data_IF_700209403247
#
_entry.id   IF_700209403247
#
_cell.length_a   1.000
_cell.length_b   1.000
_cell.length_c   1.000
_cell.angle_alpha   90.00
_cell.angle_beta   90.00
_cell.angle_gamma   90.00
#
_symmetry.space_group_name_H-M   'P 1'
#
loop_
_entity.id
_entity.type
_entity.pdbx_description
1 polymer ?
#
# COMPACT_ATOMS: atom_id res chain seq x y z
N UNK A 1 20.29 -6.75 -20.67
CA UNK A 1 21.19 -5.23 -20.81
C UNK A 1 20.15 -4.75 -19.74
N UNK A 2 20.98 -4.09 -18.53
CA UNK A 2 20.29 -2.96 -17.60
C UNK A 2 20.54 -1.64 -17.73
N UNK A 3 19.33 -1.10 -17.36
CA UNK A 3 19.16 0.16 -17.21
C UNK A 3 18.87 0.43 -15.81
N UNK A 4 19.77 0.81 -15.15
CA UNK A 4 19.86 1.18 -13.75
C UNK A 4 18.77 2.38 -13.35
N UNK A 5 19.18 3.29 -14.10
CA UNK A 5 18.70 4.64 -13.89
C UNK A 5 17.45 5.23 -14.18
N UNK A 6 16.93 4.50 -15.43
CA UNK A 6 15.15 4.11 -16.14
C UNK A 6 14.73 3.47 -14.86
N UNK A 7 14.97 2.27 -14.42
CA UNK A 7 14.56 1.53 -13.50
C UNK A 7 13.99 2.53 -12.26
N UNK A 8 14.89 3.15 -11.52
CA UNK A 8 15.03 3.74 -10.58
C UNK A 8 13.73 5.01 -10.55
N UNK A 9 14.23 5.65 -11.79
CA UNK A 9 12.67 6.43 -12.69
C UNK A 9 11.36 6.18 -12.57
N UNK A 10 11.19 4.84 -13.07
CA UNK A 10 9.83 4.35 -13.00
C UNK A 10 9.72 3.79 -11.40
N UNK A 11 10.68 3.69 -10.55
CA UNK A 11 10.10 3.38 -9.39
C UNK A 11 9.81 4.27 -8.57
N UNK A 12 10.56 5.19 -8.41
CA UNK A 12 9.61 6.63 -8.29
C UNK A 12 8.94 7.63 -8.63
N UNK A 13 8.69 7.01 -9.87
CA UNK A 13 7.47 7.87 -10.46
C UNK A 13 6.04 7.42 -9.18
N UNK A 14 6.37 5.61 -9.24
CA UNK A 14 4.98 5.00 -9.19
C UNK A 14 4.88 5.14 -7.80
N UNK A 15 6.06 5.41 -6.98
CA UNK A 15 5.97 5.99 -5.25
C UNK A 15 5.76 7.00 -5.72
N UNK A 16 5.28 8.00 -6.02
CA UNK A 16 4.80 9.57 -6.06
C UNK A 16 3.50 9.36 -6.78
N UNK A 17 3.02 8.70 -7.62
CA UNK A 17 1.84 8.73 -8.66
C UNK A 17 1.30 7.10 -8.73
N UNK A 18 1.13 7.05 -7.37
CA UNK A 18 0.58 5.30 -7.62
C UNK A 18 -0.47 5.66 -9.00
N UNK A 19 -0.85 4.41 -9.53
CA UNK A 19 -2.06 4.40 -10.35
C UNK A 19 -3.27 3.52 -9.84
N UNK A 20 -2.97 3.18 -8.58
CA UNK A 20 -4.15 2.87 -7.97
C UNK A 20 -3.69 2.84 -6.62
N UNK A 21 -4.38 3.98 -5.60
CA UNK A 21 -4.62 5.03 -4.45
C UNK A 21 -5.04 4.04 -3.51
N UNK A 22 -5.89 3.11 -3.51
CA UNK A 22 -6.14 2.58 -2.27
C UNK A 22 -6.72 1.34 -2.67
N UNK A 23 -6.38 0.63 -2.19
CA UNK A 23 -6.84 -1.16 -2.17
C UNK A 23 -7.56 -1.64 -0.95
N UNK A 24 -9.19 -1.50 -1.13
CA UNK A 24 -10.15 -2.64 -0.47
C UNK A 24 -10.29 -3.97 -0.42
N UNK A 25 -9.99 -4.60 0.61
CA UNK A 25 -10.39 -6.13 1.41
C UNK A 25 -11.30 -5.80 2.56
N UNK A 26 -12.46 -7.01 2.38
CA UNK A 26 -13.04 -7.16 3.12
C UNK A 26 -12.64 -8.08 4.39
N UNK A 27 -12.70 -8.19 5.20
CA UNK A 27 -12.65 -9.18 6.65
C UNK A 27 -13.53 -10.36 6.54
N UNK A 28 -12.82 -11.47 6.17
CA UNK A 28 -13.62 -12.64 6.15
C UNK A 28 -13.42 -13.59 7.50
N UNK A 29 -12.64 -13.31 8.30
CA UNK A 29 -12.02 -13.87 9.93
C UNK A 29 -11.25 -12.51 10.55
N UNK A 30 -11.71 -12.76 11.98
CA UNK A 30 -11.08 -11.86 12.56
C UNK A 30 -9.64 -11.92 12.95
N UNK A 31 -9.27 -10.66 12.76
CA UNK A 31 -7.96 -10.39 12.20
C UNK A 31 -7.14 -8.99 13.68
N UNK A 32 -5.87 -9.12 13.67
CA UNK A 32 -5.17 -8.25 14.83
C UNK A 32 -4.49 -7.48 14.07
N UNK A 33 -4.27 -6.27 13.91
CA UNK A 33 -3.50 -5.33 13.49
C UNK A 33 -3.01 -4.13 13.99
N UNK A 34 -1.41 -3.90 14.64
CA UNK A 34 -0.75 -3.12 15.36
C UNK A 34 -1.72 -2.88 16.85
N UNK A 35 -2.19 -4.12 17.40
CA UNK A 35 -3.06 -3.99 18.43
C UNK A 35 -4.61 -3.96 18.29
N UNK A 36 -5.12 -3.60 17.05
CA UNK A 36 -6.48 -2.93 16.88
C UNK A 36 -7.14 -4.21 16.52
N UNK A 37 -7.79 -4.83 16.93
CA UNK A 37 -8.59 -6.39 16.48
C UNK A 37 -10.33 -5.39 15.64
N UNK A 38 -9.73 -6.70 14.20
CA UNK A 38 -11.00 -5.92 13.18
C UNK A 38 -11.88 -7.38 13.02
N UNK A 39 -13.30 -6.83 13.08
CA UNK A 39 -14.35 -8.44 13.34
C UNK A 39 -14.40 -8.37 11.46
N UNK A 40 -14.78 -10.23 11.45
CA UNK A 40 -15.18 -10.09 10.06
C UNK A 40 -16.54 -9.05 9.45
N UNK A 41 -16.41 -8.85 8.39
CA UNK A 41 -17.70 -8.24 7.19
C UNK A 41 -17.07 -6.46 7.17
N UNK A 42 -15.76 -5.95 7.82
CA UNK A 42 -15.65 -5.07 8.24
C UNK A 42 -15.06 -4.69 6.45
N UNK A 43 -14.81 -3.93 6.08
CA UNK A 43 -14.16 -3.12 5.11
C UNK A 43 -12.63 -2.59 5.64
N UNK A 44 -11.64 -3.00 5.01
CA UNK A 44 -10.31 -1.93 5.43
C UNK A 44 -9.44 -2.12 4.06
N UNK A 45 -8.62 -0.87 4.03
CA UNK A 45 -7.74 -0.19 3.20
C UNK A 45 -6.94 -0.34 3.25
N UNK A 46 -5.50 -0.29 2.50
CA UNK A 46 -4.20 -0.15 2.13
C UNK A 46 -4.50 0.89 1.12
N UNK A 47 -3.74 2.42 1.79
CA UNK A 47 -3.20 3.50 1.27
C UNK A 47 -2.11 3.43 0.35
N UNK A 48 -1.81 3.33 -1.04
CA UNK A 48 -0.83 3.14 -1.45
C UNK A 48 -0.27 4.75 -1.86
N UNK A 49 -1.42 5.48 -1.63
CA UNK A 49 -0.90 7.10 -1.74
C UNK A 49 -0.42 7.42 -0.94
N UNK A 50 -0.53 7.22 0.41
CA UNK A 50 0.34 7.48 1.74
C UNK A 50 0.98 6.60 2.40
N UNK A 51 1.11 5.31 2.52
CA UNK A 51 2.18 4.57 2.39
C UNK A 51 3.24 5.16 1.63
N UNK A 52 3.64 4.96 0.49
CA UNK A 52 4.31 5.49 -0.17
C UNK A 52 5.36 7.19 0.10
N UNK A 53 4.52 7.53 0.78
CA UNK A 53 5.22 8.94 1.56
C UNK A 53 5.43 9.05 2.80
N UNK A 54 5.14 7.75 3.86
CA UNK A 54 5.45 7.93 5.26
C UNK A 54 7.39 7.29 5.18
N UNK A 55 7.71 8.22 6.48
CA UNK A 55 9.24 8.22 6.58
C UNK A 55 9.48 6.85 7.53
N UNK A 56 9.97 6.16 6.52
CA UNK A 56 10.72 4.44 7.33
C UNK A 56 9.91 3.66 7.21
N UNK A 57 8.85 3.44 5.97
CA UNK A 57 8.22 2.76 5.08
C UNK A 57 9.07 1.88 4.23
#
# INVERSE_FOLDING_TARGET
>A
REVPWLEASIKETLRLHPPLILLLRMVVEPMEVEGYRIDPGKLVGASISVSNRMEGA
#
